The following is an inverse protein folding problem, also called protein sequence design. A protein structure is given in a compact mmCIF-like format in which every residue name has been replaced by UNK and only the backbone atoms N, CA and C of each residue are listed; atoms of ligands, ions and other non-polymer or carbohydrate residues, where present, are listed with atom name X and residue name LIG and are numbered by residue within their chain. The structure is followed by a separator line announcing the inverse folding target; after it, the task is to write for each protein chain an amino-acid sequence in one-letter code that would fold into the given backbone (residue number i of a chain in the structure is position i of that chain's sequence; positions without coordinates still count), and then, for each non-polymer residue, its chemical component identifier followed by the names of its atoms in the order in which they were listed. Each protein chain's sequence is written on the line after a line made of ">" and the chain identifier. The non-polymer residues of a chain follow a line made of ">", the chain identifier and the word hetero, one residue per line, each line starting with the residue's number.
data_IF_333068861118
#
_entry.id   IF_333068861118
#
_cell.length_a   1.000
_cell.length_b   1.000
_cell.length_c   1.000
_cell.angle_alpha   90.00
_cell.angle_beta   90.00
_cell.angle_gamma   90.00
#
_symmetry.space_group_name_H-M   'P 1'
#
loop_
_entity.id
_entity.type
_entity.pdbx_description
1 polymer ?
#
# COMPACT_ATOMS: atom_id res chain seq x y z
N UNK A 1 20.29 -6.98 -12.53
CA UNK A 1 19.88 -5.97 -13.81
C UNK A 1 20.52 -4.45 -13.00
N UNK A 2 20.69 -3.58 -13.96
CA UNK A 2 21.26 -2.29 -13.67
C UNK A 2 20.18 -1.48 -13.39
N UNK A 3 20.17 -0.97 -12.58
CA UNK A 3 18.60 0.51 -12.59
C UNK A 3 19.42 1.70 -12.33
N UNK A 4 19.41 2.39 -13.57
CA UNK A 4 20.05 3.47 -13.42
C UNK A 4 18.68 4.63 -13.04
N UNK A 5 19.20 5.35 -12.17
CA UNK A 5 18.33 6.44 -11.50
C UNK A 5 18.28 7.93 -12.27
N UNK A 6 16.84 8.32 -12.30
CA UNK A 6 16.69 9.59 -12.68
C UNK A 6 16.95 10.68 -12.01
N UNK A 7 17.50 11.87 -12.56
CA UNK A 7 17.85 12.92 -11.85
C UNK A 7 16.41 13.56 -11.33
N UNK A 8 16.79 14.52 -10.58
CA UNK A 8 15.26 15.70 -10.13
C UNK A 8 14.98 16.68 -11.07
N UNK A 9 13.61 16.82 -11.27
CA UNK A 9 13.22 17.74 -12.30
C UNK A 9 12.22 16.51 -13.82
N UNK A 10 12.11 15.69 -13.21
CA UNK A 10 11.60 14.53 -14.39
C UNK A 10 9.62 14.99 -14.45
N UNK A 11 9.51 14.88 -13.11
CA UNK A 11 7.97 14.93 -12.21
C UNK A 11 7.09 16.28 -13.49
N UNK A 12 5.69 16.02 -13.87
CA UNK A 12 4.59 17.26 -14.77
C UNK A 12 6.11 17.76 -15.93
N UNK A 13 6.85 17.05 -16.23
CA UNK A 13 7.71 17.45 -17.35
C UNK A 13 6.93 16.50 -18.57
N UNK A 14 6.61 17.80 -19.61
CA UNK A 14 5.80 17.47 -20.80
C UNK A 14 6.99 16.67 -21.96
N UNK A 15 8.30 16.99 -22.16
CA UNK A 15 9.20 16.60 -22.77
C UNK A 15 9.17 14.91 -22.49
N UNK A 16 9.38 15.04 -21.12
CA UNK A 16 9.67 13.55 -20.53
C UNK A 16 8.40 12.77 -20.82
N UNK A 17 7.46 12.89 -20.52
CA UNK A 17 6.52 11.83 -21.15
C UNK A 17 6.14 11.74 -22.76
N UNK A 18 6.35 13.03 -23.42
CA UNK A 18 6.64 12.25 -25.15
C UNK A 18 7.76 11.32 -25.15
N UNK A 19 8.81 11.60 -24.26
CA UNK A 19 10.20 10.74 -24.30
C UNK A 19 9.66 9.44 -23.90
N UNK A 20 8.98 9.20 -23.20
CA UNK A 20 8.41 7.81 -22.64
C UNK A 20 7.22 7.22 -23.61
N UNK A 21 6.32 7.92 -24.25
CA UNK A 21 5.73 7.21 -25.25
C UNK A 21 6.68 7.02 -26.59
N UNK A 22 7.70 7.68 -26.66
CA UNK A 22 8.65 7.25 -28.26
C UNK A 22 9.78 6.21 -27.68
N UNK A 23 9.53 5.82 -26.32
CA UNK A 23 11.53 5.06 -25.84
C UNK A 23 12.18 5.34 -25.93
N UNK A 24 12.80 6.60 -25.87
CA UNK A 24 13.51 7.76 -25.84
C UNK A 24 14.60 8.09 -24.52
N UNK A 25 13.82 7.59 -23.28
CA UNK A 25 14.54 7.90 -22.13
C UNK A 25 16.08 7.28 -21.53
N UNK A 26 16.06 6.12 -22.27
CA UNK A 26 17.23 5.09 -21.90
C UNK A 26 18.19 5.69 -22.66
N UNK A 27 18.01 6.25 -23.67
CA UNK A 27 19.05 7.27 -24.38
C UNK A 27 19.28 8.30 -24.32
N UNK A 28 18.44 9.45 -23.59
CA UNK A 28 18.71 10.70 -23.19
C UNK A 28 19.89 10.47 -21.93
N UNK A 29 20.92 10.46 -22.05
CA UNK A 29 21.66 10.46 -20.67
C UNK A 29 21.43 11.86 -19.81
N UNK A 30 20.73 12.83 -20.36
CA UNK A 30 20.17 14.07 -19.69
C UNK A 30 19.27 13.76 -18.40
N UNK A 31 18.42 13.05 -18.57
CA UNK A 31 17.29 12.32 -17.20
C UNK A 31 18.27 11.57 -16.84
N UNK A 32 19.60 11.40 -16.20
CA UNK A 32 20.50 10.38 -15.09
C UNK A 32 20.95 11.22 -14.00
N UNK A 33 20.76 10.99 -13.00
CA UNK A 33 22.05 11.01 -11.90
C UNK A 33 23.49 10.75 -12.29
N UNK A 34 23.55 9.84 -12.91
CA UNK A 34 24.38 9.21 -12.67
C UNK A 34 24.58 8.02 -11.54
N UNK A 35 23.49 7.75 -10.66
CA UNK A 35 23.62 6.88 -9.71
C UNK A 35 23.14 5.31 -9.83
N UNK A 36 23.10 4.78 -9.71
CA UNK A 36 23.05 3.26 -10.37
C UNK A 36 22.73 2.23 -9.53
N UNK A 37 21.54 1.27 -9.29
CA UNK A 37 21.04 0.57 -8.38
C UNK A 37 20.91 -0.69 -8.85
N UNK A 38 21.36 -2.20 -8.22
CA UNK A 38 21.72 -2.97 -8.57
C UNK A 38 20.71 -4.46 -8.09
N UNK A 39 19.68 -4.49 -8.77
CA UNK A 39 18.47 -5.58 -8.86
C UNK A 39 18.80 -6.78 -9.25
N UNK A 40 18.26 -7.88 -7.98
CA UNK A 40 18.50 -9.75 -9.12
C UNK A 40 17.07 -9.94 -10.23
N UNK A 41 16.26 -9.13 -10.25
CA UNK A 41 15.20 -9.25 -11.40
C UNK A 41 14.27 -7.94 -11.00
N UNK A 42 13.62 -7.63 -12.17
CA UNK A 42 12.45 -6.76 -12.08
C UNK A 42 11.05 -7.71 -13.36
N UNK A 43 10.23 -8.16 -12.64
CA UNK A 43 9.21 -9.14 -13.05
C UNK A 43 8.10 -8.03 -13.23
N UNK A 44 7.60 -8.17 -13.99
CA UNK A 44 6.39 -7.22 -14.09
C UNK A 44 5.39 -7.23 -12.95
N UNK A 45 4.82 -6.73 -12.72
CA UNK A 45 3.91 -6.92 -11.44
C UNK A 45 2.54 -5.40 -11.17
N UNK A 46 1.46 -5.95 -11.00
CA UNK A 46 0.34 -4.70 -10.51
C UNK A 46 0.83 -3.88 -10.16
N UNK A 47 0.55 -2.14 -11.16
CA UNK A 47 1.40 -0.86 -10.18
C UNK A 47 -0.20 -0.16 -9.94
N UNK A 48 -1.09 -0.16 -10.78
CA UNK A 48 -2.47 0.33 -10.56
C UNK A 48 -3.26 -0.11 -10.52
N UNK A 49 -4.57 -0.37 -9.39
CA UNK A 49 -5.31 -1.40 -9.18
C UNK A 49 -6.66 -0.67 -8.74
N UNK A 50 -6.94 0.77 -9.35
CA UNK A 50 -8.23 1.32 -9.33
C UNK A 50 -9.24 1.37 -9.97
N UNK A 51 -9.25 0.26 -11.09
CA UNK A 51 -10.35 -0.25 -11.63
C UNK A 51 -10.68 -1.52 -11.54
N UNK A 52 -11.83 -2.15 -11.85
CA UNK A 52 -12.37 -3.54 -12.18
C UNK A 52 -13.11 -3.77 -10.86
N UNK A 53 -13.44 -4.92 -10.62
CA UNK A 53 -14.03 -5.96 -9.49
C UNK A 53 -13.38 -6.01 -8.33
N UNK A 54 -14.50 -6.11 -6.56
CA UNK A 54 -13.60 -5.99 -5.78
C UNK A 54 -12.72 -7.51 -5.65
N UNK A 55 -13.33 -8.58 -6.75
CA UNK A 55 -12.58 -9.91 -6.48
C UNK A 55 -11.28 -9.73 -7.87
N UNK A 56 -11.53 -8.88 -8.93
CA UNK A 56 -10.18 -8.67 -9.73
C UNK A 56 -9.05 -7.99 -8.92
N UNK A 57 -9.80 -6.67 -8.50
CA UNK A 57 -8.54 -5.65 -7.55
C UNK A 57 -8.27 -6.75 -6.17
N UNK A 58 -8.53 -7.87 -5.89
CA UNK A 58 -7.99 -8.62 -4.54
C UNK A 58 -6.97 -9.74 -5.48
N UNK A 59 -7.07 -10.06 -6.25
CA UNK A 59 -6.24 -10.44 -7.32
C UNK A 59 -4.79 -9.66 -7.84
N UNK A 60 -5.31 -8.33 -7.88
CA UNK A 60 -3.98 -7.79 -8.33
C UNK A 60 -3.54 -7.40 -7.23
N UNK A 61 -4.03 -7.28 -6.31
CA UNK A 61 -3.29 -7.04 -5.18
C UNK A 61 -2.15 -8.21 -4.29
N UNK A 62 -3.33 -9.23 -4.26
CA UNK A 62 -2.21 -10.41 -3.92
C UNK A 62 -0.89 -10.85 -5.04
N UNK A 63 -1.11 -10.77 -6.05
CA UNK A 63 0.01 -10.90 -6.96
C UNK A 63 0.72 -9.14 -6.83
N UNK A 64 1.08 -8.23 -6.65
CA UNK A 64 1.85 -7.52 -6.24
C UNK A 64 2.28 -7.72 -4.91
N UNK A 65 1.75 -8.25 -3.84
CA UNK A 65 2.35 -8.76 -2.85
C UNK A 65 3.73 -9.60 -3.02
N UNK A 66 3.01 -10.77 -3.99
CA UNK A 66 3.55 -11.80 -3.85
C UNK A 66 4.91 -11.50 -4.83
N UNK A 67 4.77 -10.67 -5.76
CA UNK A 67 6.34 -10.12 -6.46
C UNK A 67 7.38 -9.20 -5.81
N UNK A 68 6.46 -8.18 -5.23
CA UNK A 68 7.61 -7.44 -4.50
C UNK A 68 8.08 -8.20 -3.05
N UNK A 69 7.44 -8.90 -2.79
CA UNK A 69 7.86 -10.10 -1.57
C UNK A 69 9.05 -10.80 -2.02
N UNK A 70 9.25 -11.14 -3.54
CA UNK A 70 9.79 -12.34 -3.76
C UNK A 70 10.89 -11.57 -4.60
N UNK A 71 11.23 -10.28 -5.52
CA UNK A 71 11.59 -10.17 -6.11
C UNK A 71 12.21 -8.73 -5.79
N UNK A 72 11.70 -7.44 -4.86
CA UNK A 72 11.93 -5.98 -4.76
C UNK A 72 12.29 -6.08 -3.31
N UNK A 73 11.76 -6.53 -2.53
CA UNK A 73 12.29 -6.69 -0.82
C UNK A 73 13.55 -7.41 -0.75
N UNK A 74 14.30 -7.95 -1.61
CA UNK A 74 15.65 -8.32 -1.48
C UNK A 74 16.72 -7.26 -1.45
N UNK A 75 16.46 -6.04 -1.62
CA UNK A 75 17.19 -4.79 -2.01
C UNK A 75 17.03 -4.29 -0.31
N UNK A 76 18.10 -3.21 -0.30
CA UNK A 76 18.31 -2.91 1.29
C UNK A 76 16.88 -1.95 1.11
N UNK A 77 16.69 -1.35 2.37
CA UNK A 77 15.28 -0.93 2.60
C UNK A 77 15.43 0.54 2.19
N UNK A 78 16.19 1.62 2.06
CA UNK A 78 16.48 2.58 1.50
C UNK A 78 16.23 2.76 0.04
N UNK A 79 16.61 1.54 -0.55
CA UNK A 79 16.03 1.37 -2.02
C UNK A 79 14.54 0.95 -2.36
N UNK A 80 14.04 0.07 -1.99
CA UNK A 80 13.00 -0.11 -2.12
C UNK A 80 11.42 0.79 -1.45
N UNK A 81 12.28 1.82 -0.76
CA UNK A 81 11.67 2.67 0.07
C UNK A 81 11.75 4.21 -1.09
N UNK A 82 12.41 4.32 -2.02
CA UNK A 82 12.95 5.34 -2.71
C UNK A 82 11.77 5.56 -3.78
N UNK A 83 11.67 6.88 -3.59
CA UNK A 83 10.43 7.23 -4.61
C UNK A 83 11.26 7.07 -6.70
N UNK A 84 12.45 7.25 -6.55
CA UNK A 84 13.59 7.47 -7.55
C UNK A 84 14.02 6.60 -7.83
N UNK A 85 13.64 5.58 -7.23
CA UNK A 85 14.33 3.82 -7.71
C UNK A 85 12.77 3.76 -8.45
N UNK A 86 11.87 3.97 -7.95
CA UNK A 86 10.55 3.24 -8.43
C UNK A 86 10.21 3.98 -9.61
N UNK A 87 10.43 5.39 -10.09
CA UNK A 87 9.81 6.17 -11.23
C UNK A 87 10.87 5.97 -12.10
N UNK A 88 12.42 5.82 -11.93
CA UNK A 88 13.51 5.51 -12.80
C UNK A 88 13.13 3.82 -13.43
N UNK A 89 12.83 2.67 -12.31
CA UNK A 89 12.05 1.46 -13.10
C UNK A 89 11.21 1.56 -13.64
N UNK A 90 10.38 1.77 -13.40
CA UNK A 90 9.00 2.05 -14.13
C UNK A 90 8.72 2.92 -15.88
N UNK A 91 9.63 4.19 -15.29
CA UNK A 91 9.51 5.04 -16.69
C UNK A 91 10.62 4.49 -17.77
N UNK A 92 11.79 3.28 -17.67
CA UNK A 92 12.77 2.96 -17.89
C UNK A 92 12.54 1.63 -18.63
N UNK A 93 12.74 0.94 -17.53
CA UNK A 93 12.42 -0.38 -17.93
C UNK A 93 11.00 -1.10 -18.32
N UNK A 94 9.79 -0.47 -17.79
CA UNK A 94 8.45 -1.32 -17.90
C UNK A 94 7.68 -0.09 -18.80
N UNK A 95 8.10 0.47 -19.87
CA UNK A 95 7.01 1.14 -20.36
C UNK A 95 6.31 0.20 -21.57
N UNK A 96 6.71 -1.06 -22.04
CA UNK A 96 5.37 -1.98 -23.02
C UNK A 96 4.76 -2.18 -22.28
N UNK A 97 4.78 -2.96 -21.46
CA UNK A 97 3.86 -3.69 -20.02
C UNK A 97 3.20 -1.96 -19.63
N UNK A 98 3.95 -1.46 -18.94
CA UNK A 98 2.96 -0.28 -18.60
C UNK A 98 1.81 0.68 -19.61
N UNK A 99 2.37 0.28 -21.26
CA UNK A 99 1.63 1.08 -21.82
C UNK A 99 0.39 -0.45 -22.40
N UNK A 100 0.62 -1.51 -22.36
CA UNK A 100 -0.53 -2.64 -22.64
C UNK A 100 -1.22 -2.81 -21.42
N UNK A 101 -1.06 -2.59 -19.96
CA UNK A 101 -1.57 -2.87 -18.83
C UNK A 101 -2.73 -1.94 -19.12
N UNK A 102 -1.76 -0.69 -18.70
CA UNK A 102 -2.63 0.94 -18.79
C UNK A 102 -2.37 1.40 -19.84
N UNK A 103 -3.96 1.28 -20.67
CA UNK A 103 -3.47 2.24 -22.07
C UNK A 103 -3.86 3.85 -22.08
N UNK A 104 -4.58 3.61 -20.69
CA UNK A 104 -4.93 5.54 -20.48
C UNK A 104 -3.52 6.32 -19.88
N UNK A 105 -2.60 5.54 -19.52
CA UNK A 105 -1.07 6.47 -19.69
C UNK A 105 -0.56 7.33 -20.96
N UNK A 106 -1.66 6.62 -22.07
CA UNK A 106 -1.75 7.70 -23.26
C UNK A 106 -2.43 9.19 -23.44
N UNK A 107 -3.52 9.17 -22.81
CA UNK A 107 -4.77 9.91 -22.71
C UNK A 107 -4.08 11.48 -22.10
N UNK A 108 -3.01 11.38 -21.46
CA UNK A 108 -2.14 11.97 -21.35
C UNK A 108 -1.14 12.45 -19.95
N UNK A 109 -0.36 13.38 -19.74
CA UNK A 109 0.41 13.65 -18.71
C UNK A 109 0.23 13.38 -17.56
N UNK A 110 -1.14 13.89 -17.51
CA UNK A 110 -2.01 13.51 -16.20
C UNK A 110 -2.14 12.47 -15.67
N UNK A 111 -2.52 11.40 -16.78
CA UNK A 111 -2.61 9.81 -16.56
C UNK A 111 -1.51 9.03 -16.09
N UNK A 112 -0.45 9.51 -17.25
CA UNK A 112 0.68 9.19 -16.65
C UNK A 112 1.55 9.63 -15.53
N UNK A 113 1.77 10.76 -14.93
CA UNK A 113 1.98 10.88 -13.44
C UNK A 113 1.60 9.98 -12.43
N UNK A 114 -0.15 10.30 -12.53
CA UNK A 114 -0.60 9.53 -11.85
C UNK A 114 -0.50 7.65 -11.37
N UNK A 115 -0.14 7.46 -12.61
CA UNK A 115 0.44 5.83 -12.59
C UNK A 115 1.76 5.35 -12.71
N UNK A 116 2.43 6.51 -13.12
CA UNK A 116 3.97 5.99 -13.40
C UNK A 116 4.77 7.01 -12.52
N UNK A 117 4.19 8.11 -12.21
CA UNK A 117 5.39 8.95 -11.51
C UNK A 117 4.58 9.13 -10.11
N UNK A 118 3.74 8.60 -9.76
CA UNK A 118 2.95 8.63 -8.62
C UNK A 118 3.79 8.93 -6.89
N UNK A 119 3.64 9.90 -6.67
CA UNK A 119 4.44 10.35 -5.52
C UNK A 119 4.20 8.60 -4.32
N UNK A 120 5.59 8.82 -4.22
CA UNK A 120 5.32 7.30 -3.21
C UNK A 120 5.63 7.34 -1.82
N UNK A 121 4.13 7.89 -1.94
CA UNK A 121 3.82 7.71 -0.13
C UNK A 121 2.27 7.10 -0.38
N UNK A 122 1.87 6.82 0.87
CA UNK A 122 0.41 5.95 1.69
C UNK A 122 -0.39 5.81 0.74
N UNK A 123 -0.64 7.00 -0.71
CA UNK A 123 -1.57 6.82 -1.56
C UNK A 123 -1.49 6.18 -2.91
N UNK A 124 0.03 5.45 -2.57
CA UNK A 124 0.33 5.22 -4.05
C UNK A 124 0.51 3.43 -3.86
N UNK A 125 -0.05 2.59 -4.76
CA UNK A 125 -0.12 1.19 -4.51
C UNK A 125 0.75 0.31 -4.20
N UNK A 126 2.12 0.74 -5.18
CA UNK A 126 3.27 0.31 -5.15
C UNK A 126 4.17 0.42 -3.21
N UNK A 127 4.16 1.80 -2.93
CA UNK A 127 4.20 1.88 -1.54
C UNK A 127 3.16 0.73 -0.26
N UNK A 128 1.96 0.73 -0.86
CA UNK A 128 1.07 -0.26 -0.24
C UNK A 128 1.64 -1.35 -0.07
N UNK A 129 2.09 -2.01 -0.92
CA UNK A 129 2.39 -3.48 -1.26
C UNK A 129 3.96 -3.54 -0.68
N UNK A 130 4.81 -2.56 -1.18
CA UNK A 130 6.13 -2.39 -0.22
C UNK A 130 6.37 -2.86 1.12
N UNK A 131 5.14 -2.08 1.96
CA UNK A 131 4.79 -1.50 3.36
C UNK A 131 4.28 -2.85 3.72
N UNK A 132 2.97 -3.09 3.21
CA UNK A 132 2.37 -4.29 3.80
C UNK A 132 3.00 -5.79 3.55
N UNK A 133 4.15 -5.68 2.40
CA UNK A 133 4.93 -7.01 2.32
C UNK A 133 5.95 -7.06 2.91
N UNK A 134 6.92 -6.36 3.86
CA UNK A 134 7.54 -6.00 4.43
C UNK A 134 7.02 -6.45 5.88
N UNK A 135 6.63 -5.43 6.18
CA UNK A 135 5.76 -6.00 7.48
C UNK A 135 5.39 -7.20 8.02
N UNK A 136 4.61 -8.12 6.99
CA UNK A 136 4.02 -9.25 7.32
C UNK A 136 5.33 -9.94 7.05
N UNK A 137 6.55 -9.79 6.13
CA UNK A 137 8.05 -11.29 5.96
C UNK A 137 8.05 -10.77 7.60
N UNK A 138 8.82 -9.57 7.83
CA UNK A 138 9.56 -9.39 8.83
C UNK A 138 8.76 -10.37 10.33
N UNK A 139 7.76 -10.49 10.13
CA UNK A 139 6.60 -11.36 11.24
C UNK A 139 6.67 -12.20 11.36
N UNK A 140 6.20 -12.86 9.86
CA UNK A 140 6.04 -14.15 9.18
C UNK A 140 7.03 -15.21 8.59
N UNK A 141 6.99 -16.10 8.89
CA UNK A 141 8.34 -17.24 8.27
C UNK A 141 7.65 -17.59 7.24
N UNK A 142 6.30 -18.19 7.51
CA UNK A 142 5.60 -19.11 6.79
C UNK A 142 4.56 -18.96 5.58
N UNK A 143 4.95 -19.42 4.29
CA UNK A 143 4.23 -18.35 3.16
C UNK A 143 3.29 -18.46 3.21
N UNK A 144 2.53 -19.76 3.46
CA UNK A 144 0.82 -19.92 3.89
C UNK A 144 0.12 -18.36 4.75
N UNK A 145 0.70 -18.34 5.47
CA UNK A 145 0.33 -17.37 6.45
C UNK A 145 0.78 -16.14 5.85
N UNK A 146 2.19 -16.12 5.40
CA UNK A 146 1.82 -14.76 4.73
C UNK A 146 0.99 -14.20 3.86
N UNK A 147 0.42 -15.29 2.85
CA UNK A 147 -0.89 -15.18 1.81
C UNK A 147 -2.15 -15.27 2.69
N UNK A 148 -1.88 -15.46 3.77
CA UNK A 148 -3.27 -15.34 4.43
C UNK A 148 -3.44 -13.49 4.80
N UNK A 149 -2.13 -13.15 5.27
CA UNK A 149 -2.11 -11.76 5.95
C UNK A 149 -2.28 -10.69 4.82
N UNK A 150 -1.50 -11.02 3.45
CA UNK A 150 -1.85 -9.98 2.27
C UNK A 150 -3.05 -10.48 1.64
N UNK A 151 -4.01 -11.46 2.45
CA UNK A 151 -5.82 -11.72 2.15
C UNK A 151 -6.16 -10.41 2.89
N UNK A 152 -6.11 -10.68 4.46
CA UNK A 152 -6.27 -9.64 5.21
C UNK A 152 -5.80 -8.35 5.17
N UNK A 153 -5.29 -8.01 5.05
CA UNK A 153 -4.90 -6.35 4.51
C UNK A 153 -5.77 -5.63 3.23
N UNK A 154 -5.55 -6.82 2.24
CA UNK A 154 -6.85 -6.49 1.15
C UNK A 154 -8.33 -6.62 1.77
N UNK A 155 -8.66 -7.45 2.20
CA UNK A 155 -10.04 -7.28 2.81
C UNK A 155 -9.92 -6.06 3.75
N UNK A 156 -8.95 -5.58 4.05
CA UNK A 156 -9.21 -4.26 5.54
C UNK A 156 -8.44 -2.93 4.71
N UNK A 157 -8.64 -3.29 3.31
CA UNK A 157 -7.41 -2.39 2.63
C UNK A 157 -7.64 -0.67 3.09
N UNK A 158 -9.49 -0.32 3.39
CA UNK A 158 -9.21 1.50 3.85
C UNK A 158 -9.03 1.68 4.93
N UNK A 159 -9.26 0.38 6.30
CA UNK A 159 -8.65 0.65 7.47
C UNK A 159 -7.14 0.53 7.18
N UNK A 160 -6.60 -0.51 6.62
CA UNK A 160 -4.92 0.04 6.27
C UNK A 160 -4.85 0.49 5.41
N UNK A 161 -5.00 1.92 4.78
CA UNK A 161 -4.47 3.02 4.37
C UNK A 161 -4.69 4.07 5.67
N UNK A 162 -5.73 3.63 6.21
CA UNK A 162 -5.58 4.75 7.54
C UNK A 162 -4.33 4.28 8.49
N UNK A 163 -4.09 3.42 8.82
CA UNK A 163 -3.20 3.09 9.59
C UNK A 163 -1.56 3.34 9.23
N UNK A 164 -1.49 3.66 7.87
CA UNK A 164 -0.18 4.03 6.77
C UNK A 164 -0.24 5.54 6.48
N UNK A 165 -1.23 5.83 6.63
CA UNK A 165 -1.63 7.05 6.75
C UNK A 165 -0.60 7.88 8.09
N UNK A 166 -1.05 7.71 9.00
CA UNK A 166 -0.47 7.90 10.28
C UNK A 166 1.00 7.25 10.48
N UNK A 167 1.75 8.05 10.79
CA UNK A 167 3.45 7.79 10.83
C UNK A 167 3.77 6.74 12.21
N UNK A 168 2.74 7.63 13.26
CA UNK A 168 2.82 6.51 14.38
C UNK A 168 2.50 5.20 14.34
N UNK A 169 1.36 5.15 13.30
CA UNK A 169 1.16 3.22 13.28
C UNK A 169 1.67 3.01 12.02
N UNK A 170 2.26 3.12 11.35
CA UNK A 170 3.56 2.24 10.35
C UNK A 170 4.75 1.89 11.16
N UNK A 171 3.75 0.88 11.99
CA UNK A 171 4.77 -0.44 12.12
C UNK A 171 4.22 -1.77 12.38
N UNK A 172 4.69 -2.57 12.20
CA UNK A 172 4.85 -3.87 11.90
C UNK A 172 3.85 -4.87 12.80
N UNK A 173 4.36 -4.59 13.70
CA UNK A 173 3.65 -5.51 15.03
C UNK A 173 2.26 -4.53 15.40
N UNK A 174 2.02 -3.47 15.34
CA UNK A 174 0.81 -2.97 15.41
C UNK A 174 -0.13 -3.32 14.15
N UNK A 175 0.43 -3.08 12.80
CA UNK A 175 -0.49 -4.11 11.81
C UNK A 175 -0.99 -5.20 12.36
N UNK A 176 0.31 -6.21 12.56
CA UNK A 176 -0.24 -7.66 12.64
C UNK A 176 -1.18 -7.76 13.37
N UNK A 177 -1.08 -7.17 14.75
CA UNK A 177 -2.08 -7.24 16.01
C UNK A 177 -3.33 -6.35 15.55
N UNK A 178 -3.69 -5.91 15.15
CA UNK A 178 -4.81 -5.02 14.65
C UNK A 178 -5.83 -6.25 13.62
N UNK A 179 -4.45 -6.75 12.49
CA UNK A 179 -5.57 -7.61 11.19
C UNK A 179 -5.38 -9.09 12.00
N UNK A 180 -4.87 -9.82 13.76
CA UNK A 180 -5.13 -11.09 14.52
C UNK A 180 -6.49 -10.42 15.05
N UNK A 181 -6.78 -9.31 15.63
CA UNK A 181 -7.35 -8.86 16.49
C UNK A 181 -9.50 -9.21 15.02
N UNK A 182 -8.95 -8.21 14.44
CA UNK A 182 -10.08 -8.38 12.87
C UNK A 182 -10.63 -9.57 12.61
N UNK A 183 -9.46 -10.90 12.36
CA UNK A 183 -9.76 -11.69 11.96
C UNK A 183 -10.33 -12.36 12.89
N UNK A 184 -9.77 -12.87 14.31
CA UNK A 184 -10.00 -13.45 15.63
C UNK A 184 -11.77 -13.46 15.71
N UNK A 185 -12.00 -11.83 15.41
CA UNK A 185 -13.36 -11.12 15.79
C UNK A 185 -14.17 -11.64 14.59
N UNK A 186 -13.93 -12.04 13.41
CA UNK A 186 -14.55 -11.92 12.04
C UNK A 186 -15.46 -10.34 11.69
N UNK A 187 -13.87 -9.32 12.33
CA UNK A 187 -14.71 -8.06 12.00
C UNK A 187 -14.79 -7.43 10.48
N UNK A 188 -13.87 -7.99 9.13
CA UNK A 188 -13.84 -7.85 8.29
C UNK A 188 -15.07 -6.51 7.74
N UNK A 189 -16.25 -7.21 7.61
CA UNK A 189 -17.57 -7.03 7.13
C UNK A 189 -17.37 -5.25 8.34
N UNK A 190 -17.70 -5.68 9.22
CA UNK A 190 -17.95 -4.37 10.27
C UNK A 190 -16.68 -3.28 9.96
N UNK A 191 -15.82 -3.75 9.79
CA UNK A 191 -14.83 -2.44 9.69
C UNK A 191 -14.54 -1.72 8.28
N UNK A 192 -15.74 -2.47 7.33
CA UNK A 192 -15.60 -1.94 5.86
C UNK A 192 -17.01 -0.99 5.85
N UNK A 193 -17.91 -0.69 7.09
CA UNK A 193 -19.40 -0.71 7.33
C UNK A 193 -19.47 0.79 7.70
N UNK A 194 -20.50 1.69 6.38
CA UNK A 194 -20.69 2.74 6.62
C UNK A 194 -21.27 2.94 7.88
N UNK A 195 -20.83 4.29 8.03
CA UNK A 195 -21.81 5.06 9.34
C UNK A 195 -22.58 5.93 8.94
N UNK A 196 -24.58 5.70 9.05
CA UNK A 196 -25.16 6.14 8.50
C UNK A 196 -26.07 6.99 9.13
N UNK A 197 -25.92 6.71 10.75
CA UNK A 197 -26.81 7.14 11.46
C UNK A 197 -26.42 8.20 12.72
N UNK A 198 -25.32 8.40 12.18
CA UNK A 198 -24.37 9.79 12.84
C UNK A 198 -24.35 11.31 11.67
N UNK A 199 -25.11 12.41 11.76
CA UNK A 199 -24.81 13.50 11.14
C UNK A 199 -23.72 13.85 11.36
N UNK A 200 -23.30 13.65 12.66
CA UNK A 200 -22.26 14.65 13.18
C UNK A 200 -20.48 14.09 12.79
N UNK A 201 -20.39 13.23 12.39
CA UNK A 201 -19.20 12.48 11.61
C UNK A 201 -18.64 12.74 10.22
N UNK A 202 -19.49 13.40 9.40
CA UNK A 202 -18.90 13.78 8.28
C UNK A 202 -19.73 12.77 7.01
N UNK A 203 -19.85 12.72 5.80
CA UNK A 203 -19.79 12.34 4.79
C UNK A 203 -19.25 10.90 4.33
N UNK A 204 -19.77 9.79 4.05
CA UNK A 204 -18.69 8.55 4.39
C UNK A 204 -17.86 7.84 4.82
N UNK A 205 -17.72 8.02 6.37
CA UNK A 205 -17.57 7.58 7.63
C UNK A 205 -17.86 6.36 7.22
N UNK A 206 -16.95 5.44 7.72
CA UNK A 206 -16.65 4.12 8.28
C UNK A 206 -16.19 3.87 9.34
N UNK A 207 -16.51 2.78 10.15
CA UNK A 207 -16.29 2.16 11.22
C UNK A 207 -14.85 1.93 11.04
N UNK A 208 -14.17 1.27 11.00
CA UNK A 208 -12.68 0.73 10.69
C UNK A 208 -11.78 2.65 10.85
N UNK A 209 -12.21 3.52 10.17
CA UNK A 209 -11.50 4.58 10.03
C UNK A 209 -11.65 5.27 11.31
N UNK A 210 -12.94 5.24 12.07
CA UNK A 210 -12.68 5.63 13.22
C UNK A 210 -12.48 5.43 14.31
N UNK A 211 -12.46 3.44 14.34
CA UNK A 211 -11.26 3.19 15.23
C UNK A 211 -10.37 3.70 15.06
N UNK A 212 -9.59 3.34 14.10
CA UNK A 212 -7.86 4.11 14.04
C UNK A 212 -7.75 5.83 14.11
N UNK A 213 -8.94 6.38 13.98
CA UNK A 213 -8.96 7.65 14.53
C UNK A 213 -8.92 7.82 15.68
N UNK A 214 -10.19 7.29 16.76
CA UNK A 214 -10.01 7.27 17.96
C UNK A 214 -8.39 6.79 18.74
N UNK A 215 -7.40 5.66 18.10
CA UNK A 215 -6.39 5.37 18.58
C UNK A 215 -5.28 6.78 18.39
N UNK A 216 -5.41 7.87 16.87
CA UNK A 216 -4.64 8.48 16.93
C UNK A 216 -5.01 9.60 17.64
N UNK A 217 -6.15 10.16 18.13
CA UNK A 217 -6.62 10.89 19.13
C UNK A 217 -6.20 10.73 20.63
N UNK A 218 -6.60 9.42 21.46
CA UNK A 218 -6.32 8.75 22.30
C UNK A 218 -4.78 9.44 23.06
N UNK A 219 -5.31 10.08 24.09
CA UNK A 219 -3.80 10.22 24.81
C UNK A 219 -3.53 9.04 25.44
N UNK A 220 -1.95 8.33 25.68
CA UNK A 220 -1.13 8.66 24.85
C UNK A 220 -0.87 8.10 23.78
N UNK A 221 -1.26 8.69 22.53
CA UNK A 221 -0.84 8.24 21.21
C UNK A 221 0.20 6.95 20.99
N UNK A 222 1.23 7.60 21.50
CA UNK A 222 2.63 6.95 21.18
C UNK A 222 2.65 5.56 21.75
N UNK A 223 1.96 5.17 22.77
CA UNK A 223 1.86 3.85 23.60
C UNK A 223 0.85 2.65 22.42
N UNK A 224 -0.07 2.88 21.38
CA UNK A 224 -1.04 2.44 21.29
C UNK A 224 -0.01 1.30 20.05
N UNK A 225 1.18 1.57 19.30
CA UNK A 225 2.06 0.99 18.39
C UNK A 225 2.78 -0.08 19.38
N UNK A 226 2.69 0.38 20.81
CA UNK A 226 3.66 -0.54 21.81
C UNK A 226 3.18 -1.45 22.35
N UNK A 227 1.56 -1.47 22.34
CA UNK A 227 0.83 -2.45 23.26
C UNK A 227 0.75 -4.09 22.48
N UNK A 228 0.63 -4.77 23.18
CA UNK A 228 0.66 -6.33 23.14
C UNK A 228 -1.09 -6.86 22.64
N UNK A 229 -0.72 -7.45 21.96
CA UNK A 229 -2.29 -7.96 21.48
C UNK A 229 -3.70 -7.85 22.01
N UNK A 230 -3.28 -7.88 23.66
CA UNK A 230 -4.56 -8.46 23.98
C UNK A 230 -5.19 -7.05 24.78
N UNK A 231 -3.81 -5.98 25.14
CA UNK A 231 -4.62 -4.81 25.18
C UNK A 231 -4.53 -3.77 24.22
N UNK A 232 -4.31 -3.95 23.43
CA UNK A 232 -4.21 -3.38 22.22
C UNK A 232 -5.93 -3.87 21.84
N UNK A 233 -6.46 -4.66 22.46
CA UNK A 233 -7.72 -5.65 21.66
C UNK A 233 -8.74 -5.12 22.93
N UNK A 234 -8.78 -4.69 23.72
CA UNK A 234 -9.35 -4.24 24.47
C UNK A 234 -9.75 -2.42 24.22
N UNK A 235 -8.40 -1.68 23.81
CA UNK A 235 -8.87 -0.58 23.57
C UNK A 235 -9.31 -0.71 22.04
N UNK A 236 -9.20 -1.53 21.44
CA UNK A 236 -10.05 -2.00 20.10
C UNK A 236 -11.42 -2.02 19.82
N UNK A 237 -11.77 -2.86 20.96
CA UNK A 237 -13.11 -2.89 21.28
C UNK A 237 -14.00 -2.05 22.10
N UNK A 238 -13.15 -1.08 22.67
CA UNK A 238 -13.79 -0.16 23.22
C UNK A 238 -14.09 1.07 22.16
N UNK A 239 -12.88 1.22 21.42
CA UNK A 239 -13.08 1.97 20.12
C UNK A 239 -14.26 1.81 19.14
N UNK A 240 -14.26 0.77 18.84
CA UNK A 240 -15.67 -0.19 18.11
C UNK A 240 -16.91 0.37 18.94
N UNK A 241 -16.84 0.21 19.94
CA UNK A 241 -18.21 0.24 20.57
C UNK A 241 -18.93 2.00 20.31
N UNK A 242 -17.61 2.99 20.04
CA UNK A 242 -18.78 3.90 19.84
C UNK A 242 -19.03 4.07 18.81
N UNK A 243 -18.97 3.28 17.75
CA UNK A 243 -19.55 2.95 16.43
C UNK A 243 -20.39 1.81 15.65
N UNK A 244 -20.20 0.86 16.55
CA UNK A 244 -20.87 -0.18 15.86
C UNK A 244 -21.41 -1.17 17.75
N UNK A 245 -22.77 -1.14 17.63
CA UNK A 245 -23.34 -1.96 18.66
C UNK A 245 -23.92 -3.42 18.44
N UNK A 246 -23.37 -4.22 17.38
CA UNK A 246 -23.77 -5.57 16.96
C UNK A 246 -23.12 -6.51 18.12
N UNK A 247 -23.61 -7.82 17.99
CA UNK A 247 -22.76 -8.99 18.69
C UNK A 247 -21.80 -9.66 18.02
N UNK A 248 -20.68 -9.24 18.75
CA UNK A 248 -19.38 -9.52 18.15
C UNK A 248 -19.23 -11.26 18.33
N UNK A 249 -18.85 -12.16 17.31
CA UNK A 249 -19.32 -13.76 18.05
C UNK A 249 -17.61 -14.22 17.50
N UNK A 250 -17.08 -14.15 18.29
CA UNK A 250 -15.25 -15.08 18.12
C UNK A 250 -15.15 -16.14 16.63
N UNK A 251 -14.51 -15.92 15.93
CA UNK A 251 -14.32 -17.34 15.01
C UNK A 251 -13.98 -18.67 16.23
N UNK A 252 -14.71 -19.65 16.44
CA UNK A 252 -14.00 -20.81 17.04
C UNK A 252 -13.10 -21.69 16.26
N UNK A 253 -12.34 -21.59 16.97
CA UNK A 253 -10.80 -22.04 15.95
C UNK A 253 -11.11 -23.75 16.15
#
# INVERSE_FOLDING_TARGET
>A
MEIRLLKKGYKNNEQFYKDFLEDQILINEEYFSGEIVFINSAPDFPIYMAKGSEQERGQLFLEAFELISSSYLNTNRDIHFDEVFWHSLLAVYKRDYLLEQYPQIKDGINQFNNIVLKDFNWENYIYKCVLGAQYVNDQVTDLDERVRYYGLIFENLDLYNYIIKYEIFRNDSFLKNILDIIDELNLSKVMKAKITDRDDLGADERVGRRVIFEFNKSYPIIMSPMLEKEDLKELFLEYLSYYYQGTIQPQLM
#
